data_IF_444350636205
#
_entry.id   IF_444350636205
#
_cell.length_a   1.000
_cell.length_b   1.000
_cell.length_c   1.000
_cell.angle_alpha   90.00
_cell.angle_beta   90.00
_cell.angle_gamma   90.00
#
_symmetry.space_group_name_H-M   'P 1'
#
loop_
_entity.id
_entity.type
_entity.pdbx_description
1 polymer ?
#
# COMPACT_ATOMS: atom_id res chain seq x y z
N UNK A 1 -32.66 30.87 40.86
CA UNK A 1 -31.90 30.30 39.49
C UNK A 1 -32.61 28.67 39.18
N UNK A 2 -33.10 28.38 38.13
CA UNK A 2 -34.02 27.10 38.09
C UNK A 2 -32.78 26.05 38.39
N UNK A 3 -33.37 24.66 38.96
CA UNK A 3 -32.15 23.43 39.17
C UNK A 3 -32.48 23.16 37.75
N UNK A 4 -30.98 22.95 37.69
CA UNK A 4 -30.59 22.17 36.29
C UNK A 4 -30.88 20.41 36.58
N UNK A 5 -31.93 20.66 35.70
CA UNK A 5 -32.73 18.88 35.55
C UNK A 5 -31.28 17.72 35.36
N UNK A 6 -30.34 17.35 36.55
CA UNK A 6 -29.12 16.23 36.07
C UNK A 6 -29.73 15.47 34.99
N UNK A 7 -31.37 14.83 35.52
CA UNK A 7 -31.29 13.48 34.82
C UNK A 7 -31.65 14.02 33.33
N UNK A 8 -32.04 15.25 32.88
CA UNK A 8 -32.23 15.32 31.34
C UNK A 8 -31.19 15.02 30.56
N UNK A 9 -29.84 16.33 31.57
CA UNK A 9 -28.52 16.33 31.04
C UNK A 9 -27.59 14.67 31.02
N UNK A 10 -27.63 13.91 31.64
CA UNK A 10 -27.56 12.79 31.88
C UNK A 10 -28.13 11.90 30.43
N UNK A 11 -28.95 11.94 30.54
CA UNK A 11 -29.53 11.22 29.30
C UNK A 11 -29.36 11.18 27.85
N UNK A 12 -29.07 12.65 27.73
CA UNK A 12 -28.14 13.07 26.26
C UNK A 12 -26.97 13.15 26.00
N UNK A 13 -26.41 12.81 27.21
CA UNK A 13 -24.89 12.91 27.25
C UNK A 13 -24.67 11.00 26.88
N UNK A 14 -25.43 10.75 27.70
CA UNK A 14 -25.54 8.05 27.12
C UNK A 14 -26.28 8.08 25.74
N UNK A 15 -26.80 8.95 25.22
CA UNK A 15 -27.46 8.87 24.05
C UNK A 15 -25.88 9.35 22.81
N UNK A 16 -25.44 10.46 23.17
CA UNK A 16 -24.62 10.78 22.35
C UNK A 16 -23.12 9.97 22.42
N UNK A 17 -23.49 9.23 23.41
CA UNK A 17 -22.37 8.32 23.65
C UNK A 17 -21.80 7.16 23.19
N UNK A 18 -23.19 6.59 22.17
CA UNK A 18 -23.41 5.03 21.99
C UNK A 18 -22.57 5.05 20.41
N UNK A 19 -22.25 6.20 20.24
CA UNK A 19 -22.12 6.48 18.68
C UNK A 19 -20.37 6.86 18.29
N UNK A 20 -19.36 6.94 18.92
CA UNK A 20 -18.52 7.92 19.08
C UNK A 20 -17.77 6.81 19.95
N UNK A 21 -16.14 7.02 19.53
CA UNK A 21 -14.84 6.16 19.91
C UNK A 21 -14.68 6.43 21.77
N UNK A 22 -14.46 5.20 21.83
CA UNK A 22 -14.11 5.42 23.48
C UNK A 22 -13.58 6.15 24.33
N UNK A 23 -12.54 6.64 23.47
CA UNK A 23 -11.94 7.67 24.23
C UNK A 23 -12.73 9.10 24.46
N UNK A 24 -13.67 9.09 23.65
CA UNK A 24 -15.13 10.48 23.95
C UNK A 24 -15.84 10.26 25.58
N UNK A 25 -16.08 8.80 25.84
CA UNK A 25 -16.99 8.43 26.88
C UNK A 25 -15.77 9.17 28.31
N UNK A 26 -14.78 8.43 27.87
CA UNK A 26 -13.42 9.05 29.16
C UNK A 26 -13.43 10.43 29.00
N UNK A 27 -13.33 11.45 28.33
CA UNK A 27 -13.40 12.97 28.61
C UNK A 27 -14.59 13.13 28.98
N UNK A 28 -16.06 12.90 28.46
CA UNK A 28 -17.24 13.41 29.24
C UNK A 28 -17.08 13.39 30.78
N UNK A 29 -16.12 11.47 31.00
CA UNK A 29 -16.61 11.47 32.63
C UNK A 29 -15.28 12.50 33.33
N UNK A 30 -14.42 12.41 33.02
CA UNK A 30 -13.43 13.39 33.24
C UNK A 30 -14.13 14.86 33.19
N UNK A 31 -14.70 15.49 32.80
CA UNK A 31 -15.44 17.17 32.50
C UNK A 31 -16.64 16.79 33.35
N UNK A 32 -17.03 16.20 33.72
CA UNK A 32 -18.36 15.86 34.78
C UNK A 32 -17.89 15.93 36.02
N UNK A 33 -16.53 15.08 36.30
CA UNK A 33 -16.07 15.20 37.34
C UNK A 33 -14.95 16.40 37.89
N UNK A 34 -14.63 17.19 36.98
CA UNK A 34 -14.00 18.56 36.99
C UNK A 34 -15.09 19.05 37.25
N UNK A 35 -16.41 19.17 37.24
CA UNK A 35 -17.84 20.39 37.19
C UNK A 35 -18.36 19.70 38.21
N UNK A 36 -17.64 18.43 39.09
CA UNK A 36 -18.79 18.39 40.58
C UNK A 36 -17.31 18.80 41.59
N UNK A 37 -16.10 18.20 41.41
CA UNK A 37 -14.89 18.54 42.41
C UNK A 37 -14.43 20.25 42.57
N UNK A 38 -15.27 21.06 41.60
CA UNK A 38 -15.55 22.58 42.07
C UNK A 38 -16.36 23.07 43.23
N UNK A 39 -16.94 21.67 43.67
CA UNK A 39 -18.27 22.06 44.84
C UNK A 39 -18.08 21.45 46.06
N UNK A 40 -16.74 20.86 46.21
CA UNK A 40 -16.74 20.05 47.60
C UNK A 40 -15.43 20.23 47.72
N UNK A 41 -15.23 19.61 49.01
CA UNK A 41 -14.25 20.31 49.55
C UNK A 41 -12.72 19.38 49.28
N UNK A 42 -11.64 19.76 49.24
CA UNK A 42 -10.55 19.45 49.07
C UNK A 42 -10.01 18.03 49.49
N UNK A 43 -10.22 17.56 50.49
CA UNK A 43 -9.65 15.91 50.98
C UNK A 43 -11.17 14.70 50.14
N UNK A 44 -12.20 15.37 49.85
CA UNK A 44 -13.14 14.67 48.57
C UNK A 44 -12.66 14.92 47.43
N UNK A 45 -11.98 15.97 46.86
CA UNK A 45 -11.76 16.08 46.02
C UNK A 45 -10.71 15.18 45.82
N UNK A 46 -9.75 14.97 46.53
CA UNK A 46 -8.59 13.90 45.79
C UNK A 46 -8.99 12.85 45.59
N UNK A 47 -10.18 11.92 46.45
CA UNK A 47 -10.52 10.55 47.05
C UNK A 47 -10.96 10.54 45.55
N UNK A 48 -12.19 11.33 45.12
CA UNK A 48 -12.86 11.75 43.70
C UNK A 48 -12.00 11.04 42.65
N UNK A 49 -11.17 12.22 42.64
CA UNK A 49 -9.76 12.27 41.34
C UNK A 49 -9.41 10.92 41.04
N UNK A 50 -9.02 10.23 42.40
CA UNK A 50 -8.30 8.96 42.43
C UNK A 50 -9.01 7.85 41.92
N UNK A 51 -10.24 8.22 42.21
CA UNK A 51 -11.19 7.05 41.93
C UNK A 51 -11.12 6.68 40.91
N UNK A 52 -11.49 8.50 39.56
CA UNK A 52 -11.87 8.61 38.52
C UNK A 52 -10.71 7.85 37.63
N UNK A 53 -9.28 8.46 38.18
CA UNK A 53 -8.02 7.47 37.32
C UNK A 53 -7.97 6.46 37.32
N UNK A 54 -8.39 6.06 39.14
CA UNK A 54 -7.93 4.34 38.82
C UNK A 54 -9.38 3.54 37.85
N UNK A 55 -10.61 4.32 37.42
CA UNK A 55 -11.49 3.68 36.73
C UNK A 55 -11.46 4.15 35.69
N UNK A 56 -10.62 4.93 34.75
CA UNK A 56 -9.85 5.41 33.34
C UNK A 56 -8.96 4.22 33.23
N UNK A 57 -8.29 4.43 34.20
CA UNK A 57 -6.94 3.16 33.80
C UNK A 57 -7.59 1.92 34.10
N UNK A 58 -8.49 1.81 34.98
CA UNK A 58 -9.10 -0.17 34.32
C UNK A 58 -9.64 0.17 33.12
N UNK A 59 -10.87 1.08 32.49
CA UNK A 59 -11.20 0.94 31.45
C UNK A 59 -10.30 0.91 30.06
N UNK A 60 -9.57 1.35 30.08
CA UNK A 60 -8.20 1.28 29.17
C UNK A 60 -7.65 0.29 29.07
N UNK A 61 -7.37 -0.19 30.40
CA UNK A 61 -6.68 -1.41 30.37
C UNK A 61 -7.82 -2.71 30.11
N UNK A 62 -8.92 -2.57 30.30
CA UNK A 62 -10.07 -3.29 29.49
C UNK A 62 -10.15 -2.92 28.46
N UNK A 63 -9.91 -2.32 28.15
CA UNK A 63 -10.21 -1.76 26.56
C UNK A 63 -8.67 -2.82 25.51
N UNK A 64 -7.76 -1.77 26.57
CA UNK A 64 -6.52 -2.73 25.57
C UNK A 64 -6.22 -4.44 26.21
N UNK A 65 -7.12 -5.13 27.36
CA UNK A 65 -6.89 -6.47 27.76
C UNK A 65 -8.27 -6.91 26.07
N UNK A 66 -9.21 -6.47 25.91
CA UNK A 66 -10.16 -6.61 25.09
C UNK A 66 -9.77 -6.43 23.82
N UNK A 67 -8.56 -5.53 22.88
CA UNK A 67 -8.36 -5.14 22.01
C UNK A 67 -6.78 -6.65 21.88
N UNK A 68 -6.57 -6.74 22.79
CA UNK A 68 -5.47 -7.94 23.02
C UNK A 68 -5.98 -9.50 22.90
N UNK A 69 -7.08 -9.44 23.43
CA UNK A 69 -8.02 -10.26 22.99
C UNK A 69 -8.38 -10.74 21.90
N UNK A 70 -7.40 -10.98 21.23
CA UNK A 70 -7.23 -11.88 19.58
C UNK A 70 -8.96 -12.36 19.46
N UNK A 71 -9.46 -11.81 18.34
CA UNK A 71 -11.01 -12.62 17.87
C UNK A 71 -10.67 -13.87 17.69
N UNK A 72 -11.75 -14.34 18.70
CA UNK A 72 -11.47 -15.21 19.23
C UNK A 72 -11.97 -16.43 17.65
N UNK A 73 -10.89 -16.68 17.02
CA UNK A 73 -10.54 -17.65 16.03
C UNK A 73 -10.91 -19.18 15.80
N UNK A 74 -12.46 -19.54 15.60
CA UNK A 74 -13.00 -20.72 16.13
C UNK A 74 -12.03 -22.28 15.29
N UNK A 75 -11.14 -21.76 14.82
CA UNK A 75 -9.93 -22.98 14.63
C UNK A 75 -8.99 -22.75 14.82
N UNK A 76 -7.78 -23.46 14.79
CA UNK A 76 -6.68 -23.33 15.55
C UNK A 76 -5.67 -22.97 14.11
N UNK A 77 -5.85 -23.88 13.50
CA UNK A 77 -5.21 -23.38 11.88
C UNK A 77 -5.30 -21.62 11.73
N UNK A 78 -7.04 -20.94 11.87
CA UNK A 78 -6.61 -19.51 11.94
C UNK A 78 -5.94 -18.47 12.85
N UNK A 79 -5.75 -19.59 14.06
CA UNK A 79 -4.76 -18.43 15.27
C UNK A 79 -3.57 -18.94 14.63
N UNK A 80 -3.14 -20.06 13.89
CA UNK A 80 -1.43 -19.49 13.34
C UNK A 80 -1.36 -19.14 12.19
N UNK A 81 -2.33 -18.46 11.52
CA UNK A 81 -2.10 -18.25 10.03
C UNK A 81 -2.10 -15.96 10.79
N UNK A 82 -2.61 -16.01 11.70
CA UNK A 82 -2.70 -14.58 12.43
C UNK A 82 -1.86 -14.33 13.32
N UNK A 83 -0.86 -15.25 14.05
CA UNK A 83 0.41 -14.96 14.44
C UNK A 83 1.37 -14.94 12.94
N UNK A 84 1.07 -16.01 12.36
CA UNK A 84 2.24 -15.83 11.02
C UNK A 84 1.70 -14.12 10.33
N UNK A 85 0.85 -13.90 10.12
CA UNK A 85 0.79 -12.00 9.88
C UNK A 85 0.75 -11.40 10.88
N UNK A 86 0.40 -11.27 11.93
CA UNK A 86 1.54 -10.78 12.97
C UNK A 86 3.20 -10.67 13.01
N UNK A 87 3.82 -11.44 12.44
CA UNK A 87 5.04 -11.52 12.12
C UNK A 87 5.64 -11.37 10.88
N UNK A 88 4.81 -10.88 10.87
CA UNK A 88 4.86 -9.86 9.20
C UNK A 88 5.04 -8.76 9.09
N UNK A 89 4.30 -7.83 10.66
CA UNK A 89 4.68 -6.54 11.08
C UNK A 89 5.87 -5.94 10.88
N UNK A 90 6.84 -6.52 11.85
CA UNK A 90 8.10 -5.84 11.60
C UNK A 90 9.09 -5.76 10.39
N UNK A 91 8.35 -6.65 9.32
CA UNK A 91 9.42 -7.03 8.07
C UNK A 91 8.89 -6.10 6.52
N UNK A 92 7.39 -5.92 7.06
CA UNK A 92 6.72 -4.77 6.14
C UNK A 92 7.11 -3.73 6.19
N UNK A 93 7.06 -3.36 8.16
CA UNK A 93 7.19 -2.08 8.20
C UNK A 93 9.05 -1.39 7.97
N UNK A 94 9.67 -2.76 7.95
CA UNK A 94 11.39 -2.42 7.70
C UNK A 94 11.46 -2.30 6.39
N UNK A 95 10.69 -2.87 5.86
CA UNK A 95 11.01 -3.00 3.63
C UNK A 95 9.74 -1.67 3.76
N UNK A 96 9.18 -1.13 3.90
CA UNK A 96 8.12 -0.25 3.42
C UNK A 96 8.02 0.93 4.71
N UNK A 97 8.98 1.10 5.23
CA UNK A 97 8.61 1.99 5.69
C UNK A 97 8.73 3.54 5.79
N UNK A 98 8.98 3.97 4.84
CA UNK A 98 9.03 5.13 4.55
C UNK A 98 7.23 5.07 3.24
N UNK A 99 7.09 4.48 3.26
CA UNK A 99 5.46 3.90 2.60
C UNK A 99 4.19 3.99 3.74
N UNK A 100 4.62 3.68 5.11
CA UNK A 100 3.92 3.22 6.18
C UNK A 100 3.35 4.76 7.02
N UNK A 101 4.57 5.67 6.32
CA UNK A 101 4.57 6.61 7.50
C UNK A 101 3.44 7.60 6.98
N UNK A 102 3.32 9.05 7.30
CA UNK A 102 2.37 9.59 7.27
C UNK A 102 1.87 10.19 6.01
N UNK A 103 2.98 10.25 5.28
CA UNK A 103 2.68 11.24 4.27
C UNK A 103 2.16 10.46 3.00
N UNK A 104 1.11 11.23 1.84
CA UNK A 104 0.90 10.59 0.91
C UNK A 104 1.43 9.59 0.07
N UNK A 105 0.66 8.29 -0.47
CA UNK A 105 1.22 7.05 -0.89
C UNK A 105 0.32 7.22 -1.90
N UNK A 106 0.89 6.93 -3.46
CA UNK A 106 -0.06 6.77 -4.91
C UNK A 106 0.58 5.90 -5.15
N UNK A 107 -0.20 4.34 -5.36
CA UNK A 107 -0.34 3.16 -6.51
C UNK A 107 -0.56 3.72 -7.37
N UNK A 108 0.12 3.61 -8.60
CA UNK A 108 0.50 4.25 -10.04
C UNK A 108 0.72 2.62 -10.73
N UNK A 109 -0.85 2.54 -11.44
CA UNK A 109 -0.98 1.30 -12.20
C UNK A 109 -1.65 2.00 -13.39
N UNK A 110 -1.21 0.78 -14.41
CA UNK A 110 -1.02 0.83 -15.95
C UNK A 110 -2.97 1.95 -16.39
N UNK A 111 -2.80 2.57 -17.55
CA UNK A 111 -4.29 2.84 -17.94
C UNK A 111 -3.90 2.73 -19.79
N UNK A 112 -4.26 1.49 -19.80
CA UNK A 112 -4.23 1.56 -21.53
C UNK A 112 -5.38 2.33 -22.16
N UNK A 113 -4.99 2.90 -23.52
CA UNK A 113 -6.21 3.70 -24.37
C UNK A 113 -6.93 2.35 -25.20
N UNK A 114 -7.83 1.98 -25.30
CA UNK A 114 -8.70 1.21 -25.50
C UNK A 114 -9.00 1.71 -27.08
N UNK A 115 -8.03 1.02 -28.04
CA UNK A 115 -8.70 1.27 -29.53
C UNK A 115 -9.72 0.58 -30.32
N UNK A 116 -9.83 -0.80 -29.82
CA UNK A 116 -10.91 -1.29 -29.69
C UNK A 116 -11.53 -2.19 -28.37
N UNK A 117 -12.82 -2.63 -28.43
CA UNK A 117 -13.06 -3.29 -27.01
C UNK A 117 -14.53 -4.13 -27.84
N UNK A 118 -14.94 -5.46 -27.62
CA UNK A 118 -15.84 -6.02 -27.70
C UNK A 118 -16.89 -5.47 -26.71
N UNK A 119 -18.56 -5.10 -27.16
CA UNK A 119 -19.51 -4.59 -26.49
C UNK A 119 -19.83 -5.63 -25.79
N UNK A 120 -20.89 -5.29 -24.98
CA UNK A 120 -22.10 -6.57 -24.30
C UNK A 120 -22.63 -7.42 -25.11
N UNK A 121 -22.91 -7.25 -26.31
CA UNK A 121 -23.85 -7.33 -27.43
C UNK A 121 -22.60 -8.15 -28.28
N UNK A 122 -21.35 -8.39 -28.45
CA UNK A 122 -20.22 -9.21 -29.34
C UNK A 122 -19.99 -8.20 -30.13
N UNK A 123 -20.46 -6.59 -30.06
CA UNK A 123 -19.87 -6.10 -31.65
C UNK A 123 -18.20 -5.65 -30.96
N UNK A 124 -17.47 -5.37 -31.87
CA UNK A 124 -16.01 -4.63 -32.48
C UNK A 124 -16.34 -3.23 -32.17
N UNK A 125 -16.61 -2.58 -30.92
CA UNK A 125 -16.59 -0.95 -30.72
C UNK A 125 -15.09 -0.44 -31.02
N UNK A 126 -15.17 0.36 -31.87
CA UNK A 126 -13.91 1.67 -32.03
C UNK A 126 -14.37 3.25 -31.68
N UNK A 127 -14.10 3.15 -30.07
CA UNK A 127 -14.35 4.49 -29.84
C UNK A 127 -14.24 5.63 -30.80
N UNK A 128 -12.99 5.92 -31.37
CA UNK A 128 -12.62 6.78 -32.43
C UNK A 128 -13.79 6.56 -33.36
N UNK A 129 -14.38 5.73 -34.12
CA UNK A 129 -14.79 5.56 -35.37
C UNK A 129 -16.75 5.62 -35.26
N UNK A 130 -16.98 5.26 -33.70
CA UNK A 130 -18.63 5.34 -33.48
C UNK A 130 -18.78 6.98 -32.50
N UNK A 131 -20.01 8.18 -32.89
CA UNK A 131 -20.08 8.86 -32.60
C UNK A 131 -21.52 8.21 -31.18
N UNK A 132 -22.08 6.95 -31.49
CA UNK A 132 -22.32 7.08 -30.02
C UNK A 132 -21.55 6.47 -29.13
N UNK A 133 -20.47 6.05 -29.10
CA UNK A 133 -19.18 5.91 -28.03
C UNK A 133 -18.18 7.00 -28.00
N UNK A 134 -18.70 8.02 -29.14
CA UNK A 134 -17.19 9.05 -29.61
C UNK A 134 -17.73 10.04 -28.21
N UNK A 135 -16.92 9.77 -27.67
CA UNK A 135 -16.35 10.55 -26.18
C UNK A 135 -14.88 10.55 -26.00
N UNK A 136 -14.26 11.47 -26.00
CA UNK A 136 -12.52 11.22 -25.63
C UNK A 136 -11.96 9.59 -25.33
N UNK A 137 -10.97 9.14 -25.63
CA UNK A 137 -10.27 8.29 -26.06
C UNK A 137 -10.79 7.07 -24.44
N UNK A 138 -11.56 6.71 -24.65
CA UNK A 138 -12.19 5.35 -23.13
C UNK A 138 -10.99 4.88 -22.58
N UNK A 139 -10.81 5.59 -21.53
CA UNK A 139 -9.81 5.20 -20.52
C UNK A 139 -10.71 3.86 -20.11
N UNK A 140 -9.65 2.50 -20.60
CA UNK A 140 -10.14 1.22 -19.18
C UNK A 140 -9.09 0.77 -18.47
N UNK A 141 -9.63 1.00 -17.31
CA UNK A 141 -8.26 0.57 -16.28
C UNK A 141 -8.63 -1.12 -16.65
N UNK A 142 -6.77 -1.10 -15.97
CA UNK A 142 -5.83 -2.13 -15.69
C UNK A 142 -6.16 -3.52 -16.85
N UNK A 143 -4.62 -3.84 -16.84
CA UNK A 143 -4.59 -5.54 -17.29
C UNK A 143 -5.04 -5.83 -16.17
N UNK A 144 -5.49 -6.88 -16.06
CA UNK A 144 -5.93 -7.75 -15.18
C UNK A 144 -4.81 -7.97 -13.95
N UNK A 145 -3.97 -8.31 -14.70
CA UNK A 145 -2.52 -8.99 -13.86
C UNK A 145 -2.18 -7.41 -12.81
N UNK A 146 -2.61 -6.21 -13.24
CA UNK A 146 -1.45 -5.05 -13.09
C UNK A 146 -2.48 -4.46 -11.38
N UNK A 147 -3.88 -5.03 -11.96
CA UNK A 147 -5.31 -4.36 -10.71
C UNK A 147 -4.65 -5.80 -9.66
N UNK A 148 -4.66 -6.83 -10.21
CA UNK A 148 -4.21 -7.93 -8.88
C UNK A 148 -2.95 -7.48 -8.04
N UNK A 149 -2.20 -7.31 -8.77
CA UNK A 149 -0.43 -6.58 -8.70
C UNK A 149 -0.61 -5.65 -7.83
N UNK A 150 -1.72 -4.57 -7.82
CA UNK A 150 -1.83 -3.12 -6.85
C UNK A 150 -2.52 -3.51 -5.45
N UNK A 151 -3.55 -4.51 -5.96
CA UNK A 151 -4.09 -4.93 -4.59
C UNK A 151 -3.76 -5.70 -3.51
N UNK A 152 -2.66 -6.39 -3.98
CA UNK A 152 -2.06 -7.10 -3.06
C UNK A 152 -0.85 -6.48 -2.44
N UNK A 153 0.00 -5.38 -2.71
CA UNK A 153 1.05 -4.27 -2.28
C UNK A 153 0.06 -3.34 -1.59
N UNK A 154 -1.23 -2.81 -2.03
CA UNK A 154 -2.16 -2.13 -1.12
C UNK A 154 -2.15 -3.18 -0.01
N UNK A 155 -2.75 -4.07 0.58
CA UNK A 155 -3.12 -5.21 1.37
C UNK A 155 -1.96 -4.88 2.03
N UNK A 156 -0.18 -5.54 1.76
CA UNK A 156 0.82 -5.52 2.42
C UNK A 156 0.91 -3.99 3.60
N UNK A 157 0.88 -2.78 2.97
CA UNK A 157 0.63 -1.33 3.27
C UNK A 157 -0.05 -1.54 4.16
N UNK A 158 -1.46 -2.18 3.54
CA UNK A 158 -2.72 -1.79 5.32
C UNK A 158 -2.26 -3.16 6.41
N UNK A 159 -1.33 -3.87 5.92
CA UNK A 159 -0.79 -4.71 7.36
C UNK A 159 -0.09 -4.00 7.95
N UNK A 160 1.04 -3.34 7.02
CA UNK A 160 2.02 -2.45 8.03
C UNK A 160 1.55 -0.84 8.62
N UNK A 161 0.22 -1.10 8.75
CA UNK A 161 -0.32 0.07 9.55
C UNK A 161 -0.91 1.29 8.77
N UNK A 162 -0.58 1.48 7.48
CA UNK A 162 -0.78 2.20 6.27
C UNK A 162 -2.59 2.23 6.18
N UNK A 163 -3.38 2.93 6.83
CA UNK A 163 -4.91 2.94 6.84
C UNK A 163 -5.59 4.22 5.80
N UNK A 164 -4.69 5.02 6.10
CA UNK A 164 -5.39 6.63 5.23
C UNK A 164 -4.27 7.05 4.52
N UNK A 165 -4.51 8.09 3.92
CA UNK A 165 -3.45 8.81 2.60
C UNK A 165 -2.90 7.74 1.72
N UNK A 166 -3.24 6.37 1.29
CA UNK A 166 -3.14 5.63 0.00
C UNK A 166 -3.87 5.73 -0.68
N UNK A 167 -3.58 6.27 -2.18
CA UNK A 167 -4.49 6.53 -3.00
C UNK A 167 -3.88 5.97 -4.17
N UNK A 168 -5.12 5.47 -5.09
CA UNK A 168 -4.95 5.01 -6.41
C UNK A 168 -5.14 5.69 -7.43
N UNK A 169 -3.95 5.52 -8.53
CA UNK A 169 -4.12 6.46 -9.57
C UNK A 169 -3.54 5.90 -10.94
N UNK A 170 -4.22 6.10 -11.99
CA UNK A 170 -3.45 5.64 -13.26
C UNK A 170 -2.55 6.60 -13.54
N UNK A 171 -1.46 5.90 -14.74
CA UNK A 171 -0.04 6.48 -15.22
C UNK A 171 -0.75 7.25 -16.26
N UNK A 172 -2.04 7.30 -16.45
CA UNK A 172 -2.70 8.54 -17.95
C UNK A 172 -2.36 9.91 -17.39
N UNK A 173 -2.13 10.15 -18.57
CA UNK A 173 -1.53 11.76 -18.68
C UNK A 173 -2.67 12.74 -17.60
N UNK A 174 -3.45 12.66 -17.92
CA UNK A 174 -4.68 13.28 -17.33
C UNK A 174 -4.77 13.20 -15.79
N UNK A 175 -4.71 11.99 -14.99
CA UNK A 175 -4.97 11.86 -14.03
C UNK A 175 -3.29 11.90 -13.14
N UNK A 176 -2.42 11.58 -13.31
CA UNK A 176 -0.50 11.87 -12.82
C UNK A 176 -0.61 12.92 -12.94
N UNK A 177 -0.86 13.82 -11.85
CA UNK A 177 -0.32 15.40 -11.94
C UNK A 177 0.81 15.43 -11.29
N UNK A 178 1.60 16.46 -11.45
CA UNK A 178 3.08 16.87 -11.33
C UNK A 178 3.47 16.88 -9.48
N UNK A 179 2.35 17.30 -8.77
CA UNK A 179 2.06 16.99 -7.60
C UNK A 179 2.63 16.17 -6.97
N UNK A 180 2.15 14.95 -7.51
CA UNK A 180 2.63 13.35 -7.47
C UNK A 180 4.05 13.34 -6.91
N UNK A 181 4.69 13.76 -7.62
CA UNK A 181 6.37 13.59 -7.55
C UNK A 181 6.84 14.37 -6.43
N UNK A 182 6.28 14.80 -5.47
CA UNK A 182 7.33 15.47 -4.36
C UNK A 182 6.44 14.15 -3.53
N UNK A 183 5.51 12.97 -3.58
CA UNK A 183 5.27 11.90 -3.07
C UNK A 183 5.77 10.64 -2.74
N UNK A 184 5.70 9.83 -1.73
CA UNK A 184 5.85 8.66 -2.49
C UNK A 184 4.93 7.63 -3.01
N UNK A 185 5.89 6.89 -4.10
CA UNK A 185 4.77 6.29 -5.67
C UNK A 185 5.32 4.86 -5.19
N UNK A 186 3.81 4.12 -5.47
CA UNK A 186 4.38 2.46 -6.01
C UNK A 186 3.99 2.43 -7.52
N UNK A 187 5.37 2.55 -8.19
CA UNK A 187 4.25 2.03 -9.67
C UNK A 187 4.36 0.63 -10.43
N UNK A 188 3.24 0.65 -10.60
CA UNK A 188 3.28 -0.80 -11.22
C UNK A 188 2.99 -0.92 -12.87
N UNK A 189 3.96 -1.87 -13.84
CA UNK A 189 3.70 -1.51 -14.49
C UNK A 189 4.80 -1.40 -15.25
N UNK A 190 5.33 -1.84 -16.51
CA UNK A 190 6.89 -1.66 -17.59
C UNK A 190 6.50 0.11 -18.39
N UNK A 191 7.30 0.80 -18.88
CA UNK A 191 6.95 1.57 -19.72
C UNK A 191 6.05 1.78 -20.30
N UNK A 192 6.06 0.64 -21.20
CA UNK A 192 4.36 0.10 -21.99
C UNK A 192 3.41 0.43 -21.16
N UNK A 193 3.22 0.12 -19.95
CA UNK A 193 1.81 0.02 -19.53
C UNK A 193 1.52 0.96 -18.56
N UNK A 194 3.04 1.40 -17.85
CA UNK A 194 3.08 2.82 -16.33
C UNK A 194 3.79 3.66 -17.60
N UNK A 195 3.77 4.75 -17.92
CA UNK A 195 4.82 5.98 -18.70
C UNK A 195 5.76 6.55 -17.53
N UNK A 196 4.82 6.22 -16.19
CA UNK A 196 5.79 7.20 -15.10
C UNK A 196 7.14 6.04 -14.75
N UNK A 197 7.00 4.95 -14.94
CA UNK A 197 8.02 3.91 -14.76
C UNK A 197 9.25 4.21 -14.78
N UNK A 198 9.68 4.12 -16.69
CA UNK A 198 10.82 4.66 -16.98
C UNK A 198 11.09 6.44 -16.85
N UNK A 199 10.17 7.22 -16.18
CA UNK A 199 10.97 8.52 -15.75
C UNK A 199 11.31 8.73 -14.49
N UNK A 200 10.82 7.67 -13.32
CA UNK A 200 11.21 7.52 -11.85
C UNK A 200 12.35 7.14 -12.11
N UNK A 201 12.54 5.86 -12.80
CA UNK A 201 13.68 5.20 -12.82
C UNK A 201 14.76 5.96 -13.52
N UNK A 202 14.65 6.91 -14.61
CA UNK A 202 15.92 7.78 -15.11
C UNK A 202 16.21 9.02 -13.76
N UNK A 203 15.48 9.64 -13.75
CA UNK A 203 15.52 10.56 -12.63
C UNK A 203 16.12 10.33 -11.66
N UNK A 204 16.27 9.56 -11.16
CA UNK A 204 16.77 9.33 -9.58
C UNK A 204 18.17 7.99 -10.50
N UNK A 205 18.35 8.34 -11.32
CA UNK A 205 19.94 7.31 -11.72
C UNK A 205 19.91 6.00 -11.53
N UNK A 206 18.15 5.21 -11.86
CA UNK A 206 18.46 3.99 -11.28
C UNK A 206 19.52 3.13 -12.22
N UNK A 207 20.26 1.83 -11.54
CA UNK A 207 21.06 1.64 -12.49
C UNK A 207 20.01 0.11 -12.95
N UNK A 208 18.75 0.12 -12.92
CA UNK A 208 17.92 -0.72 -14.52
C UNK A 208 17.36 0.27 -14.96
N UNK A 209 16.97 -0.06 -15.92
CA UNK A 209 16.31 0.56 -17.20
C UNK A 209 15.18 -0.78 -18.33
N UNK A 210 14.99 0.15 -19.22
CA UNK A 210 14.55 -0.55 -20.13
C UNK A 210 14.81 -0.62 -21.80
N UNK A 211 14.67 -1.14 -22.68
CA UNK A 211 15.06 -1.19 -23.64
C UNK A 211 14.08 0.19 -24.18
N UNK A 212 14.64 0.91 -25.47
CA UNK A 212 13.16 1.89 -26.17
C UNK A 212 12.05 0.88 -26.19
N UNK A 213 11.95 -0.02 -27.06
CA UNK A 213 10.79 -0.55 -27.30
C UNK A 213 9.70 -1.94 -25.70
N UNK A 214 10.38 -1.72 -24.65
CA UNK A 214 10.14 -2.91 -23.31
C UNK A 214 10.07 -3.55 -23.59
N UNK A 215 11.08 -4.47 -24.57
CA UNK A 215 11.41 -5.89 -24.36
C UNK A 215 12.36 -6.31 -23.67
N UNK A 216 13.10 -5.71 -22.99
CA UNK A 216 14.19 -6.35 -22.17
C UNK A 216 14.71 -4.99 -20.80
N UNK A 217 14.32 -5.57 -19.91
CA UNK A 217 15.49 -4.91 -18.51
C UNK A 217 17.10 -4.68 -18.64
N UNK A 218 17.57 -3.33 -19.11
CA UNK A 218 19.00 -3.41 -18.95
C UNK A 218 19.37 -3.27 -17.89
N UNK A 219 20.98 -3.58 -17.67
CA UNK A 219 21.83 -2.95 -16.45
C UNK A 219 22.79 -1.93 -17.26
N UNK A 220 22.41 -0.24 -16.46
CA UNK A 220 22.84 0.60 -16.99
C UNK A 220 24.30 0.69 -16.92
N UNK A 221 24.97 0.15 -15.82
CA UNK A 221 26.33 0.08 -15.56
C UNK A 221 26.96 -0.69 -16.17
N UNK A 222 26.15 -2.12 -16.46
CA UNK A 222 27.22 -2.90 -17.43
C UNK A 222 25.79 -3.00 -18.88
N UNK A 223 25.67 -2.04 -19.66
CA UNK A 223 24.75 -2.05 -21.19
C UNK A 223 25.12 -3.67 -22.40
N UNK A 224 25.43 -3.83 -21.94
CA UNK A 224 25.69 -5.39 -22.52
C UNK A 224 25.07 -6.35 -22.12
N UNK A 225 24.67 -6.34 -20.86
CA UNK A 225 23.57 -7.15 -19.71
C UNK A 225 22.01 -6.59 -19.88
N UNK A 226 21.51 -7.35 -20.25
CA UNK A 226 20.08 -7.31 -20.48
C UNK A 226 19.16 -8.59 -20.35
N UNK A 227 17.86 -8.52 -20.06
CA UNK A 227 17.37 -9.34 -19.91
C UNK A 227 15.78 -9.59 -20.42
N UNK A 228 15.33 -9.97 -21.36
CA UNK A 228 16.17 -11.63 -21.76
C UNK A 228 17.30 -11.17 -22.77
N UNK A 229 18.20 -12.03 -22.74
CA UNK A 229 19.49 -11.56 -23.60
C UNK A 229 18.70 -11.81 -25.06
N UNK A 230 17.66 -12.16 -25.25
CA UNK A 230 16.85 -12.60 -26.79
C UNK A 230 15.44 -12.69 -26.39
N UNK A 231 15.18 -11.87 -27.10
CA UNK A 231 13.76 -11.72 -27.31
C UNK A 231 12.79 -13.14 -27.73
N UNK A 232 13.32 -13.85 -28.22
CA UNK A 232 13.01 -15.71 -28.25
C UNK A 232 12.63 -16.18 -26.98
N UNK A 233 12.87 -15.75 -26.20
CA UNK A 233 12.96 -16.27 -24.83
C UNK A 233 11.27 -15.63 -23.99
N UNK A 234 11.05 -14.51 -24.61
CA UNK A 234 9.80 -14.01 -24.10
C UNK A 234 8.53 -14.83 -24.79
N UNK A 235 8.53 -15.72 -25.32
CA UNK A 235 7.94 -17.17 -25.64
C UNK A 235 7.77 -17.88 -24.77
N UNK A 236 8.42 -18.11 -23.78
CA UNK A 236 8.33 -19.07 -22.99
C UNK A 236 8.55 -18.16 -21.44
N UNK A 237 9.15 -17.55 -21.19
CA UNK A 237 9.52 -16.84 -19.89
C UNK A 237 9.39 -15.34 -19.95
N UNK A 238 8.82 -14.69 -18.74
CA UNK A 238 8.42 -13.11 -18.94
C UNK A 238 9.57 -12.85 -17.54
N UNK A 239 9.78 -11.77 -17.61
CA UNK A 239 11.00 -11.04 -16.69
C UNK A 239 10.28 -10.02 -16.30
N UNK A 240 10.76 -9.82 -14.70
CA UNK A 240 9.85 -9.07 -14.05
C UNK A 240 11.51 -8.30 -13.49
N UNK A 241 11.50 -6.67 -12.57
CA UNK A 241 12.02 -6.28 -11.94
C UNK A 241 11.04 -5.63 -10.75
N UNK A 242 11.38 -5.55 -9.52
CA UNK A 242 11.42 -5.20 -8.14
C UNK A 242 12.54 -3.86 -7.94
N UNK A 243 12.15 -2.64 -8.06
CA UNK A 243 13.09 -2.10 -7.72
C UNK A 243 12.60 -1.03 -6.30
N UNK A 244 13.19 -0.67 -4.99
CA UNK A 244 13.45 -0.08 -4.01
C UNK A 244 13.90 1.41 -4.16
N UNK A 245 14.09 2.60 -4.50
CA UNK A 245 14.57 3.93 -4.49
C UNK A 245 14.19 4.84 -3.07
N UNK A 246 15.59 5.28 -2.62
CA UNK A 246 14.86 6.43 -1.44
C UNK A 246 15.85 7.56 -1.99
N UNK A 247 15.11 8.56 -2.05
CA UNK A 247 15.47 9.76 -2.66
C UNK A 247 14.99 11.03 -0.94
N UNK A 248 16.11 11.49 -1.09
CA UNK A 248 16.20 12.53 -0.02
C UNK A 248 15.96 14.03 -0.75
N UNK A 249 15.12 14.79 -0.70
CA UNK A 249 14.89 16.29 -0.86
C UNK A 249 14.92 16.61 0.39
N UNK A 250 16.10 18.09 0.82
CA UNK A 250 15.81 18.59 1.72
C UNK A 250 15.36 18.00 3.03
N UNK A 251 14.55 18.01 3.90
CA UNK A 251 13.94 17.57 5.21
C UNK A 251 13.51 16.37 4.86
N UNK A 252 12.88 16.04 3.66
CA UNK A 252 11.98 15.64 3.16
C UNK A 252 12.45 13.24 2.33
N UNK A 253 12.18 12.73 2.81
CA UNK A 253 12.41 11.41 1.97
C UNK A 253 11.69 10.74 1.52
N UNK A 254 11.48 10.46 0.22
CA UNK A 254 10.21 9.86 -0.80
C UNK A 254 11.04 8.82 -1.49
N UNK A 255 9.98 7.54 -1.34
CA UNK A 255 10.24 6.34 -1.70
C UNK A 255 9.65 5.64 -3.07
N UNK A 256 10.24 5.60 -3.56
CA UNK A 256 9.64 5.04 -5.46
C UNK A 256 9.70 3.48 -5.14
N UNK A 257 8.47 2.83 -5.14
CA UNK A 257 8.62 1.19 -5.04
C UNK A 257 8.39 1.13 -6.81
N UNK A 258 9.33 0.65 -7.22
CA UNK A 258 8.53 0.06 -9.09
C UNK A 258 8.53 -1.68 -8.84
N UNK A 259 7.52 -2.04 -9.43
CA UNK A 259 7.59 -3.31 -9.83
C UNK A 259 6.87 -3.59 -11.26
N UNK A 260 7.72 -3.43 -12.18
CA UNK A 260 7.56 -3.32 -13.36
C UNK A 260 7.87 -4.78 -14.24
N UNK A 261 7.34 -5.25 -15.42
CA UNK A 261 7.49 -6.01 -15.92
C UNK A 261 7.40 -6.58 -18.23
N UNK A 262 8.76 -7.38 -17.99
CA UNK A 262 8.76 -7.71 -19.50
C UNK A 262 7.99 -8.86 -19.96
N UNK A 263 6.63 -8.44 -20.15
CA UNK A 263 5.75 -9.66 -20.69
C UNK A 263 4.32 -9.48 -20.03
N UNK A 264 3.17 -10.00 -20.19
CA UNK A 264 2.25 -10.51 -19.76
C UNK A 264 2.14 -10.29 -18.26
N UNK A 265 3.31 -11.54 -17.29
CA UNK A 265 3.04 -11.87 -15.98
C UNK A 265 4.17 -11.20 -15.27
N UNK A 266 5.23 -10.93 -15.75
CA UNK A 266 6.31 -10.38 -14.94
C UNK A 266 5.75 -9.34 -13.62
N UNK A 267 5.19 -8.33 -14.14
CA UNK A 267 4.77 -7.23 -13.21
C UNK A 267 3.79 -8.00 -11.51
N UNK A 268 2.84 -8.61 -12.26
CA UNK A 268 2.98 -9.73 -11.27
C UNK A 268 3.21 -10.47 -10.24
N UNK A 269 4.32 -11.03 -10.83
CA UNK A 269 4.95 -11.95 -10.18
C UNK A 269 5.86 -11.40 -9.59
N UNK A 270 6.40 -9.50 -9.47
CA UNK A 270 6.91 -8.90 -8.86
C UNK A 270 6.23 -8.65 -7.75
N UNK A 271 5.21 -8.35 -7.65
CA UNK A 271 4.06 -8.11 -6.92
C UNK A 271 4.09 -9.36 -5.71
N UNK A 272 3.65 -10.21 -6.05
CA UNK A 272 3.90 -11.69 -5.54
C UNK A 272 4.84 -12.11 -4.66
N UNK A 273 6.51 -11.74 -5.51
CA UNK A 273 7.72 -11.64 -4.95
C UNK A 273 7.75 -10.99 -3.72
N UNK A 274 7.46 -9.47 -4.20
CA UNK A 274 7.12 -8.46 -2.47
C UNK A 274 6.40 -9.21 -1.36
N UNK A 275 5.22 -9.82 -1.54
CA UNK A 275 4.74 -10.09 -0.84
C UNK A 275 4.98 -11.05 -0.27
N UNK A 276 5.48 -12.36 -0.66
CA UNK A 276 5.83 -13.79 -0.31
C UNK A 276 7.27 -13.49 -0.03
N UNK A 277 8.18 -12.76 -0.06
CA UNK A 277 9.20 -12.72 0.38
C UNK A 277 9.44 -11.42 0.81
N UNK A 278 8.63 -10.66 1.55
CA UNK A 278 9.08 -9.37 2.48
C UNK A 278 9.98 -9.72 3.88
N UNK A 279 9.86 -10.94 4.19
CA UNK A 279 10.94 -11.45 5.50
C UNK A 279 11.96 -10.84 5.11
N UNK A 280 12.29 -11.66 3.90
CA UNK A 280 14.02 -12.14 3.60
C UNK A 280 14.38 -10.56 3.01
N UNK A 281 13.70 -10.26 2.13
CA UNK A 281 13.78 -8.73 1.57
C UNK A 281 14.15 -7.53 3.11
N UNK A 282 13.65 -8.04 4.00
CA UNK A 282 13.90 -7.26 5.41
C UNK A 282 15.15 -7.46 5.69
N UNK A 283 15.58 -8.88 5.62
CA UNK A 283 16.60 -9.51 6.67
C UNK A 283 18.06 -9.04 5.88
N UNK A 284 17.32 -8.98 4.46
CA UNK A 284 18.55 -8.41 3.22
C UNK A 284 19.11 -7.24 3.18
N UNK A 285 17.58 -6.40 3.45
CA UNK A 285 17.98 -4.79 3.04
C UNK A 285 17.43 -4.06 3.91
N UNK A 286 16.40 -4.33 4.85
CA UNK A 286 15.57 -3.57 5.84
C UNK A 286 14.76 -2.53 5.30
N UNK A 287 14.62 -1.03 5.81
CA UNK A 287 14.91 -0.36 4.93
C UNK A 287 15.44 0.71 3.59
N UNK A 288 16.50 0.15 3.97
CA UNK A 288 17.58 -0.20 2.46
C UNK A 288 16.96 0.33 1.24
N UNK A 289 17.36 1.10 0.01
CA UNK A 289 16.91 0.41 -1.43
C UNK A 289 17.59 -1.04 -1.94
N UNK A 290 16.82 -1.57 -3.01
CA UNK A 290 17.26 -2.60 -3.30
C UNK A 290 16.60 -2.48 -4.46
N UNK A 291 17.18 -4.02 -5.40
CA UNK A 291 16.69 -4.25 -6.91
C UNK A 291 16.78 -5.47 -6.73
N UNK A 292 15.79 -6.40 -7.17
CA UNK A 292 15.43 -7.65 -7.55
C UNK A 292 15.00 -8.00 -9.11
N UNK A 293 15.99 -8.89 -9.98
CA UNK A 293 15.31 -9.30 -11.28
C UNK A 293 14.58 -10.47 -10.89
N UNK A 294 13.78 -11.14 -11.69
CA UNK A 294 12.80 -12.35 -11.38
C UNK A 294 12.58 -13.03 -13.08
N UNK A 295 13.19 -13.74 -13.44
CA UNK A 295 12.01 -14.79 -14.65
C UNK A 295 11.41 -15.53 -14.56
N UNK A 296 10.11 -15.47 -14.72
CA UNK A 296 8.64 -16.18 -14.59
C UNK A 296 8.24 -16.93 -15.73
N UNK A 297 8.25 -18.22 -15.98
CA UNK A 297 7.88 -19.32 -16.62
C UNK A 297 6.58 -18.83 -17.32
N UNK A 298 5.97 -18.63 -17.94
CA UNK A 298 4.40 -18.81 -18.98
C UNK A 298 3.53 -20.30 -18.40
N UNK A 299 4.45 -21.26 -19.12
CA UNK A 299 4.18 -22.51 -18.63
C UNK A 299 3.68 -23.08 -17.40
N UNK A 300 2.60 -22.04 -16.60
CA UNK A 300 1.98 -22.55 -15.30
C UNK A 300 0.50 -22.56 -15.62
N UNK A 301 -0.22 -23.69 -16.16
CA UNK A 301 -1.38 -24.32 -15.93
C UNK A 301 -1.90 -24.00 -14.26
N UNK A 302 -1.56 -23.24 -13.55
CA UNK A 302 -2.35 -22.22 -12.42
C UNK A 302 -1.73 -20.92 -12.53
N UNK A 303 -2.42 -20.55 -13.43
CA UNK A 303 -2.72 -18.95 -14.04
C UNK A 303 -2.34 -18.42 -12.38
N UNK A 304 -1.58 -17.45 -12.50
CA UNK A 304 -1.30 -16.65 -10.75
C UNK A 304 0.11 -17.34 -10.13
N UNK A 305 0.60 -18.25 -10.50
CA UNK A 305 1.43 -18.77 -9.47
C UNK A 305 3.13 -18.08 -10.18
N UNK A 306 3.65 -17.32 -10.39
CA UNK A 306 5.07 -17.05 -10.67
C UNK A 306 6.35 -17.50 -10.05
N UNK A 307 7.09 -18.57 -10.67
CA UNK A 307 8.18 -19.22 -9.72
C UNK A 307 9.52 -18.39 -10.16
N UNK A 308 10.07 -17.79 -9.24
CA UNK A 308 11.31 -16.81 -9.50
C UNK A 308 12.59 -17.74 -9.65
N UNK A 309 12.88 -17.88 -11.26
CA UNK A 309 14.26 -18.66 -11.61
C UNK A 309 15.36 -18.55 -10.70
N UNK A 310 15.88 -17.13 -10.69
CA UNK A 310 16.77 -16.54 -10.05
C UNK A 310 16.87 -14.99 -9.86
N UNK A 311 17.48 -14.40 -8.63
CA UNK A 311 17.41 -13.34 -8.14
C UNK A 311 18.58 -12.80 -7.68
N UNK A 312 18.92 -12.29 -8.44
CA UNK A 312 20.04 -11.00 -7.92
C UNK A 312 19.99 -9.91 -7.24
N UNK A 313 21.25 -9.87 -6.05
CA UNK A 313 20.56 -8.86 -5.44
C UNK A 313 21.45 -7.71 -5.61
N UNK A 314 21.23 -6.70 -6.63
CA UNK A 314 21.13 -5.87 -7.75
C UNK A 314 22.02 -4.66 -6.62
N UNK A 315 23.50 -4.32 -6.98
CA UNK A 315 24.10 -2.90 -6.16
C UNK A 315 23.20 -1.47 -6.77
N UNK A 316 22.81 -1.04 -5.63
CA UNK A 316 22.24 0.29 -5.62
C UNK A 316 23.44 1.11 -5.35
N UNK A 317 24.02 2.05 -6.11
CA UNK A 317 25.07 3.10 -5.91
C UNK A 317 23.93 4.35 -5.18
N UNK A 318 24.57 4.52 -4.03
CA UNK A 318 24.52 4.98 -3.28
C UNK A 318 24.34 6.83 -3.57
N UNK A 319 23.90 7.60 -4.12
CA UNK A 319 24.69 8.93 -4.27
C UNK A 319 23.59 9.75 -3.35
#
# INVERSE_FOLDING_TARGET
MAPIDTNAVLKDAVKGASTVPAYALVIVCLVIVFAVSTQVPFAAMIVVDLTVLILCGYVIWVIELRSRRSVATPLPGQTQRILEMRDLDIPIQGVLEDLVGEDDVYVVYSSTEQREFVDQLGNVVRPEGDPAYGGAPEKRATTIPDAVGASRLQNLLYLGGKRSRLKSITSWKDDFKSEYWDSSLILIGSGKSNAITPQVLKEFDSPYDFTPNFNAIIDRTEPEIFWPADGTHLKDVDYGIVVKLKVTHGDRTTVYLVVAGVGPYGTLAGCKFVEREIQRIHTDFGSEPFAYLLSVTRDSTRSFTPVVERQRALPVIRR
#
